data_IF_016372130424
#
_entry.id   IF_016372130424
#
_cell.length_a   1.000
_cell.length_b   1.000
_cell.length_c   1.000
_cell.angle_alpha   90.00
_cell.angle_beta   90.00
_cell.angle_gamma   90.00
#
_symmetry.space_group_name_H-M   'P 1'
#
loop_
_entity.id
_entity.type
_entity.pdbx_description
1 polymer ?
#
# COMPACT_ATOMS: atom_id res chain seq x y z
N UNK A 1 -3.43 3.51 24.21
CA UNK A 1 -4.29 4.48 23.83
C UNK A 1 -5.51 4.02 23.15
N UNK A 2 -6.33 4.80 23.53
CA UNK A 2 -7.64 4.46 23.36
C UNK A 2 -7.87 4.49 21.65
N UNK A 3 -8.50 3.68 20.99
CA UNK A 3 -8.96 3.66 19.97
C UNK A 3 -9.89 4.34 19.42
N UNK A 4 -9.65 5.39 17.52
CA UNK A 4 -10.54 6.05 17.19
C UNK A 4 -12.02 5.46 16.66
N UNK A 5 -11.60 4.60 15.85
CA UNK A 5 -12.39 4.09 15.00
C UNK A 5 -13.63 2.92 15.75
N UNK A 6 -14.32 2.92 16.52
CA UNK A 6 -14.89 1.82 17.44
C UNK A 6 -16.13 2.24 17.76
N UNK A 7 -17.33 1.29 18.11
CA UNK A 7 -18.89 1.96 18.83
C UNK A 7 -18.98 0.83 20.09
N UNK A 8 -18.95 1.39 20.98
CA UNK A 8 -19.68 0.26 21.99
C UNK A 8 -20.86 -0.13 21.93
N UNK A 9 -20.98 -1.25 22.31
CA UNK A 9 -22.20 -2.41 22.33
C UNK A 9 -22.09 -2.30 23.50
N UNK A 10 -23.70 -3.49 24.27
CA UNK A 10 -24.06 -4.38 24.93
C UNK A 10 -22.78 -5.23 25.66
N UNK A 11 -23.05 -5.49 27.33
CA UNK A 11 -21.93 -6.39 27.76
C UNK A 11 -20.27 -6.17 27.29
N UNK A 12 -20.15 -5.01 27.50
CA UNK A 12 -18.91 -4.52 27.40
C UNK A 12 -18.24 -5.18 26.00
N UNK A 13 -18.94 -5.54 25.15
CA UNK A 13 -18.39 -5.64 23.76
C UNK A 13 -18.18 -4.61 22.76
N UNK A 14 -17.09 -4.40 22.16
CA UNK A 14 -17.05 -3.16 21.38
C UNK A 14 -16.79 -3.95 19.25
N UNK A 15 -17.34 -2.89 18.49
CA UNK A 15 -17.18 -3.29 17.16
C UNK A 15 -16.14 -2.28 16.69
N UNK A 16 -15.36 -2.41 15.99
CA UNK A 16 -14.34 -2.13 15.53
C UNK A 16 -13.99 -1.59 13.90
N UNK A 17 -14.28 -0.23 13.72
CA UNK A 17 -14.50 0.22 12.50
C UNK A 17 -13.29 0.70 11.52
N UNK A 18 -12.17 0.48 12.05
CA UNK A 18 -11.11 0.79 11.40
C UNK A 18 -10.76 -0.16 10.42
N UNK A 19 -10.89 -0.91 10.29
CA UNK A 19 -11.21 -1.40 8.85
C UNK A 19 -12.15 -2.48 8.62
N UNK A 20 -12.72 -3.31 7.35
CA UNK A 20 -13.40 -3.56 6.78
C UNK A 20 -13.85 -5.12 6.83
N UNK A 21 -13.23 -5.77 7.92
CA UNK A 21 -13.63 -7.11 9.18
C UNK A 21 -14.71 -6.07 10.27
N UNK A 22 -15.04 -4.92 10.47
CA UNK A 22 -15.64 -4.79 11.69
C UNK A 22 -15.88 -5.67 12.68
N UNK A 23 -14.50 -6.13 13.13
CA UNK A 23 -14.74 -6.86 14.27
C UNK A 23 -15.21 -6.65 15.63
N UNK A 24 -15.86 -7.63 16.47
CA UNK A 24 -16.69 -7.55 17.13
C UNK A 24 -15.89 -8.23 18.20
N UNK A 25 -15.25 -7.39 19.36
CA UNK A 25 -14.89 -7.99 20.20
C UNK A 25 -14.95 -8.01 21.53
N UNK A 26 -14.90 -9.43 22.18
CA UNK A 26 -15.49 -9.73 23.88
C UNK A 26 -13.99 -8.55 24.79
N UNK A 27 -14.54 -8.38 25.56
CA UNK A 27 -14.31 -8.14 26.96
C UNK A 27 -12.45 -8.70 26.80
N UNK A 28 -11.44 -8.39 27.04
CA UNK A 28 -10.34 -9.29 27.15
C UNK A 28 -9.85 -9.86 25.69
N UNK A 29 -10.26 -9.42 24.84
CA UNK A 29 -9.94 -10.28 23.54
C UNK A 29 -9.26 -8.85 22.76
N UNK A 30 -8.99 -9.59 21.48
CA UNK A 30 -8.31 -9.02 20.32
C UNK A 30 -9.47 -9.03 19.36
N UNK A 31 -9.50 -7.98 18.24
CA UNK A 31 -9.54 -8.06 16.57
C UNK A 31 -8.54 -9.11 16.06
N UNK A 32 -8.85 -8.85 15.01
CA UNK A 32 -8.52 -10.28 13.70
C UNK A 32 -6.63 -9.91 13.07
N UNK A 33 -6.31 -8.29 13.62
CA UNK A 33 -4.83 -7.42 13.84
C UNK A 33 -4.16 -8.16 14.74
N UNK A 34 -4.88 -9.06 15.79
CA UNK A 34 -4.04 -8.73 17.24
C UNK A 34 -3.24 -7.46 18.13
N UNK A 35 -3.41 -6.29 17.25
CA UNK A 35 -3.05 -5.28 17.61
C UNK A 35 -4.07 -4.12 18.26
N UNK A 36 -5.70 -4.69 18.31
CA UNK A 36 -6.63 -4.00 19.13
C UNK A 36 -7.55 -4.96 20.10
N UNK A 37 -7.58 -4.23 21.16
CA UNK A 37 -7.52 -4.79 22.26
C UNK A 37 -9.03 -4.40 22.80
N UNK A 38 -9.89 -4.63 23.23
CA UNK A 38 -11.29 -4.36 23.99
C UNK A 38 -10.77 -4.66 25.53
N UNK A 39 -10.64 -3.93 26.31
CA UNK A 39 -10.37 -3.48 27.82
C UNK A 39 -11.61 -3.15 28.25
N UNK A 40 -12.04 -4.43 28.84
CA UNK A 40 -13.82 -3.92 29.59
C UNK A 40 -15.01 -2.55 28.59
N UNK A 41 -15.00 -3.00 27.35
CA UNK A 41 -15.85 -1.72 27.00
C UNK A 41 -14.74 -0.71 25.92
N UNK A 42 -13.84 -0.43 26.39
CA UNK A 42 -12.98 0.10 25.66
C UNK A 42 -11.63 -0.49 24.42
N UNK A 43 -11.81 0.29 23.73
CA UNK A 43 -10.53 -0.15 22.43
C UNK A 43 -9.18 0.32 22.23
N UNK A 44 -8.35 -0.25 22.66
CA UNK A 44 -7.47 0.35 22.79
C UNK A 44 -6.42 -0.42 21.76
N UNK A 45 -5.74 0.54 20.97
CA UNK A 45 -4.48 0.16 20.10
C UNK A 45 -2.99 -0.38 20.80
N UNK A 46 -2.66 -1.46 20.69
CA UNK A 46 -1.65 -1.78 21.11
C UNK A 46 -0.21 -1.48 20.44
N UNK A 47 -0.37 -0.72 19.54
CA UNK A 47 1.19 -0.73 18.73
C UNK A 47 0.84 1.02 18.11
N UNK A 48 0.39 1.67 19.00
CA UNK A 48 0.80 3.34 19.45
C UNK A 48 2.13 3.77 19.42
N UNK A 49 2.76 4.22 18.56
CA UNK A 49 4.46 4.33 18.90
C UNK A 49 4.85 2.88 19.18
N UNK A 50 5.00 1.96 18.61
CA UNK A 50 5.80 0.67 18.88
C UNK A 50 6.33 -0.08 17.77
N UNK A 51 7.71 0.78 16.80
CA UNK A 51 8.01 0.46 15.84
C UNK A 51 9.14 -0.90 16.01
N UNK A 52 8.82 -1.10 14.67
CA UNK A 52 9.44 -2.55 14.88
C UNK A 52 10.56 -2.78 13.23
N UNK A 53 10.26 -1.77 12.53
CA UNK A 53 11.42 -1.17 11.49
C UNK A 53 10.71 -0.08 11.46
N UNK A 54 12.31 0.81 10.51
CA UNK A 54 12.59 2.00 10.33
C UNK A 54 14.24 1.77 9.08
N UNK A 55 13.53 2.52 8.22
CA UNK A 55 14.47 2.54 7.05
C UNK A 55 14.65 3.79 5.84
N UNK A 56 15.51 4.19 5.51
CA UNK A 56 15.29 4.61 4.25
C UNK A 56 15.14 3.72 2.62
N UNK A 57 14.32 4.30 2.29
CA UNK A 57 14.14 3.47 0.95
C UNK A 57 13.69 4.33 0.11
N UNK A 58 13.90 4.28 -1.23
CA UNK A 58 13.39 4.68 -2.15
C UNK A 58 12.12 4.72 -2.70
N UNK A 59 11.63 5.62 -2.83
CA UNK A 59 10.07 5.94 -3.39
C UNK A 59 9.87 5.02 -4.58
N UNK A 60 10.81 4.42 -5.29
CA UNK A 60 10.67 3.15 -6.53
C UNK A 60 9.97 1.69 -5.70
N UNK A 61 10.45 2.00 -4.58
CA UNK A 61 10.08 0.62 -3.82
C UNK A 61 9.15 0.79 -3.05
N UNK A 62 8.34 1.80 -2.87
CA UNK A 62 6.58 1.88 -2.08
C UNK A 62 5.75 1.49 -3.50
N UNK A 63 6.20 0.77 -4.86
CA UNK A 63 5.61 1.03 -5.92
C UNK A 63 5.40 2.43 -6.00
N UNK A 64 5.41 3.74 -6.32
CA UNK A 64 4.95 5.05 -6.26
C UNK A 64 6.42 5.71 -7.69
N UNK A 65 5.87 5.27 -8.77
CA UNK A 65 6.43 5.75 -9.97
C UNK A 65 6.40 6.88 -10.11
N UNK A 66 5.22 7.58 -9.81
CA UNK A 66 4.64 9.13 -10.14
C UNK A 66 4.04 9.95 -8.84
N UNK A 67 5.18 9.50 -7.79
CA UNK A 67 5.13 9.99 -6.71
C UNK A 67 6.56 10.66 -6.40
N UNK A 68 7.33 12.01 -6.59
CA UNK A 68 8.35 12.53 -6.28
C UNK A 68 9.68 11.27 -6.77
N UNK A 69 9.52 10.80 -7.95
CA UNK A 69 10.46 9.71 -8.37
C UNK A 69 12.05 10.38 -7.93
N UNK A 70 12.77 9.40 -7.54
CA UNK A 70 14.16 9.70 -6.85
C UNK A 70 14.56 10.03 -5.73
N UNK A 71 13.30 10.34 -5.06
CA UNK A 71 13.44 10.75 -3.27
C UNK A 71 13.55 10.16 -2.68
N UNK A 72 13.63 9.94 -1.09
CA UNK A 72 13.90 9.40 0.07
C UNK A 72 12.84 9.41 0.55
N UNK A 73 12.00 7.91 0.72
CA UNK A 73 11.13 7.93 1.86
C UNK A 73 11.18 7.50 2.77
N UNK A 74 11.54 8.17 4.11
CA UNK A 74 11.44 7.17 6.05
C UNK A 74 10.21 6.59 6.22
N UNK A 75 10.88 5.22 5.78
CA UNK A 75 9.96 3.56 6.33
C UNK A 75 9.66 3.21 7.14
N UNK A 76 8.27 3.30 8.24
CA UNK A 76 8.20 2.81 9.25
C UNK A 76 7.14 1.57 9.06
N UNK A 77 7.01 0.81 9.95
CA UNK A 77 5.93 -0.24 10.16
C UNK A 77 5.88 -0.49 11.99
N UNK A 78 4.77 -1.25 12.42
CA UNK A 78 4.64 -1.97 13.64
C UNK A 78 4.17 -3.28 13.31
N UNK A 79 4.32 -4.15 14.63
CA UNK A 79 3.59 -5.54 13.90
C UNK A 79 2.29 -5.67 14.02
N UNK A 80 1.91 -6.67 13.29
CA UNK A 80 0.74 -7.21 12.78
C UNK A 80 -0.15 -6.32 11.82
N UNK A 81 -1.08 -7.24 11.30
CA UNK A 81 -1.76 -7.05 9.92
C UNK A 81 -3.27 -7.47 10.12
N UNK A 82 -3.98 -7.04 9.08
CA UNK A 82 -5.63 -7.28 9.02
C UNK A 82 -5.76 -8.20 8.09
N UNK A 83 -4.70 -8.66 7.19
CA UNK A 83 -4.57 -9.80 6.24
C UNK A 83 -4.02 -10.84 6.72
N UNK A 84 -3.75 -12.16 6.30
CA UNK A 84 -3.67 -13.50 6.56
C UNK A 84 -2.91 -13.86 5.58
N UNK A 85 -2.02 -13.13 4.53
CA UNK A 85 -1.91 -13.48 3.26
C UNK A 85 -0.95 -14.60 3.01
N UNK A 86 -0.83 -15.63 2.13
CA UNK A 86 -0.37 -17.05 2.44
C UNK A 86 1.46 -16.73 1.81
N UNK A 87 1.44 -15.82 1.29
CA UNK A 87 2.80 -14.67 0.31
C UNK A 87 3.51 -13.79 0.35
N UNK A 88 2.75 -13.20 2.29
CA UNK A 88 3.26 -12.34 2.63
C UNK A 88 5.10 -12.35 2.58
N UNK A 89 5.63 -11.56 2.30
CA UNK A 89 7.17 -11.42 2.51
C UNK A 89 7.54 -10.82 3.84
N UNK A 90 6.49 -10.09 4.30
CA UNK A 90 6.91 -9.34 5.75
C UNK A 90 5.92 -10.54 7.11
N UNK A 91 5.56 -11.99 6.73
CA UNK A 91 5.21 -12.57 7.53
C UNK A 91 5.50 -12.79 9.25
N UNK A 92 6.93 -12.41 9.26
CA UNK A 92 7.41 -12.29 10.14
C UNK A 92 7.37 -11.56 11.21
N UNK A 93 6.75 -10.21 10.50
CA UNK A 93 6.53 -9.02 11.01
C UNK A 93 4.67 -8.53 11.38
N UNK A 94 4.42 -8.50 10.23
CA UNK A 94 2.79 -8.66 9.72
C UNK A 94 2.00 -9.95 10.94
N UNK A 95 2.77 -10.99 10.63
CA UNK A 95 1.80 -12.12 11.72
C UNK A 95 2.22 -12.31 13.21
N UNK A 96 3.45 -11.07 13.32
CA UNK A 96 4.32 -11.63 14.26
C UNK A 96 3.36 -11.50 15.30
N UNK A 97 2.47 -11.28 16.03
CA UNK A 97 1.48 -11.35 17.22
C UNK A 97 0.39 -12.69 17.30
N UNK A 98 0.23 -12.89 16.50
CA UNK A 98 -0.49 -14.16 16.02
C UNK A 98 0.08 -15.58 15.97
N UNK A 99 1.23 -15.40 15.83
CA UNK A 99 2.85 -16.46 15.80
C UNK A 99 3.29 -16.84 17.05
N UNK A 100 3.27 -15.54 17.74
CA UNK A 100 3.98 -15.19 19.28
C UNK A 100 2.69 -14.57 20.43
N UNK A 101 1.57 -15.36 20.49
CA UNK A 101 0.70 -15.42 21.57
C UNK A 101 0.45 -14.07 22.11
N UNK A 102 0.35 -13.15 21.19
CA UNK A 102 -0.42 -11.89 21.09
C UNK A 102 0.36 -11.13 21.63
N UNK A 103 2.11 -11.18 21.39
CA UNK A 103 3.27 -10.71 22.32
C UNK A 103 3.12 -9.40 20.98
N UNK A 104 3.43 -7.74 21.36
CA UNK A 104 3.87 -6.87 21.23
C UNK A 104 4.99 -6.41 21.32
N UNK A 105 5.83 -6.22 20.19
CA UNK A 105 7.34 -5.98 20.12
C UNK A 105 7.38 -4.55 19.16
N UNK A 106 8.59 -4.20 19.21
CA UNK A 106 8.98 -2.68 19.01
C UNK A 106 9.58 -1.75 19.91
N UNK A 107 10.12 -0.99 19.23
CA UNK A 107 10.73 0.39 19.98
C UNK A 107 9.94 1.24 20.71
N UNK A 108 9.80 1.95 21.27
CA UNK A 108 8.86 3.17 22.03
C UNK A 108 8.99 4.62 21.04
N UNK A 109 8.80 5.14 20.33
CA UNK A 109 8.75 6.17 18.86
C UNK A 109 7.47 7.27 19.39
N UNK A 110 8.13 8.39 19.60
CA UNK A 110 7.12 9.58 19.57
C UNK A 110 6.66 9.45 18.40
N UNK A 111 5.74 10.15 17.62
CA UNK A 111 5.42 10.88 16.39
C UNK A 111 6.43 12.13 16.09
N UNK A 112 7.41 13.40 17.19
CA UNK A 112 8.10 14.07 16.97
C UNK A 112 9.23 13.27 16.44
N UNK A 113 9.65 11.89 17.31
CA UNK A 113 11.15 11.17 16.58
C UNK A 113 10.93 10.73 15.35
N UNK A 114 9.57 10.40 14.76
CA UNK A 114 10.02 10.06 13.32
C UNK A 114 9.69 11.22 12.65
N UNK A 115 9.17 12.12 13.09
CA UNK A 115 9.37 13.25 12.19
C UNK A 115 10.86 14.03 11.85
N UNK A 116 11.05 14.53 12.74
CA UNK A 116 12.90 14.77 13.20
C UNK A 116 13.81 13.42 12.65
N UNK A 117 13.52 12.36 12.56
CA UNK A 117 14.43 11.42 12.09
C UNK A 117 14.01 11.62 10.64
N UNK A 118 13.07 11.25 9.59
CA UNK A 118 13.09 12.31 8.57
C UNK A 118 13.23 13.16 8.17
N UNK A 119 13.26 14.02 8.67
CA UNK A 119 14.11 15.08 8.43
C UNK A 119 15.50 15.01 8.21
N UNK A 120 15.80 14.84 9.12
CA UNK A 120 17.43 14.41 9.09
C UNK A 120 17.89 13.63 8.34
N UNK A 121 17.48 12.65 8.13
CA UNK A 121 17.78 12.04 7.04
C UNK A 121 17.53 12.34 5.32
N UNK A 122 17.20 13.92 5.42
CA UNK A 122 16.83 13.87 3.68
C UNK A 122 15.31 14.03 3.16
N UNK A 123 14.49 12.74 3.71
CA UNK A 123 13.59 11.93 3.07
C UNK A 123 12.87 13.16 2.54
N UNK A 124 11.81 12.86 1.58
CA UNK A 124 10.94 13.83 1.07
C UNK A 124 9.63 13.66 1.76
N UNK A 125 9.36 12.12 2.43
CA UNK A 125 8.71 12.10 2.72
C UNK A 125 8.60 10.82 4.13
N UNK A 126 7.42 10.13 4.35
CA UNK A 126 7.52 9.30 5.08
C UNK A 126 6.67 8.30 4.89
N UNK A 127 6.42 6.70 4.82
CA UNK A 127 5.85 5.64 4.03
C UNK A 127 5.77 4.89 5.59
N UNK A 128 4.08 4.40 5.14
CA UNK A 128 3.99 3.63 6.42
C UNK A 128 3.82 2.45 5.59
N UNK A 129 4.56 1.41 5.79
CA UNK A 129 4.34 0.17 5.10
C UNK A 129 4.83 -0.83 5.59
N UNK A 130 5.13 -2.15 5.26
CA UNK A 130 6.20 -3.84 5.24
C UNK A 130 4.81 -4.28 6.38
N UNK A 131 4.29 -3.89 6.91
CA UNK A 131 2.57 -4.15 7.27
C UNK A 131 1.49 -3.23 7.13
N UNK A 132 0.09 -3.65 7.18
CA UNK A 132 -0.86 -2.81 7.08
C UNK A 132 -0.47 -1.60 8.01
N UNK A 133 -0.75 -0.23 7.23
CA UNK A 133 -0.81 1.04 7.67
C UNK A 133 -1.70 1.03 8.37
N UNK A 134 -3.09 0.53 7.70
CA UNK A 134 -4.33 0.92 8.68
C UNK A 134 -4.70 0.54 10.30
N UNK A 135 -3.62 -0.63 10.72
CA UNK A 135 -3.43 -1.13 11.69
C UNK A 135 -3.23 -0.27 12.62
N UNK A 136 -2.55 0.83 12.39
CA UNK A 136 -1.87 1.53 13.58
C UNK A 136 -2.11 3.44 13.05
N UNK A 137 -3.03 3.21 12.68
CA UNK A 137 -3.86 4.73 12.08
C UNK A 137 -3.74 5.89 13.09
N UNK A 138 -4.03 5.72 13.75
CA UNK A 138 -4.15 7.00 14.93
C UNK A 138 -2.69 7.10 15.31
N UNK A 139 -1.73 6.59 15.35
CA UNK A 139 -0.05 6.68 15.18
C UNK A 139 0.76 7.36 13.47
N UNK A 140 -0.01 6.55 12.49
CA UNK A 140 0.25 7.36 11.32
C UNK A 140 -0.38 8.83 10.93
N UNK A 141 -1.79 9.03 11.59
CA UNK A 141 -2.29 10.23 11.24
C UNK A 141 -1.68 11.50 12.52
N UNK A 142 -0.78 11.14 13.54
CA UNK A 142 -0.52 12.08 14.34
C UNK A 142 1.04 12.43 13.94
N UNK A 143 1.51 11.54 13.08
CA UNK A 143 2.98 11.50 12.37
C UNK A 143 2.53 12.52 11.21
N UNK A 144 2.06 11.75 10.63
CA UNK A 144 1.46 12.54 9.25
C UNK A 144 0.82 13.96 9.31
N UNK A 145 0.66 14.50 10.32
CA UNK A 145 0.03 15.51 10.63
C UNK A 145 1.07 16.74 11.19
N UNK A 146 2.70 16.37 12.02
CA UNK A 146 3.45 16.85 12.37
C UNK A 146 4.31 17.05 11.21
N UNK A 147 4.69 15.84 10.53
CA UNK A 147 5.23 16.06 8.88
C UNK A 147 4.74 16.86 8.30
N UNK A 148 3.55 16.98 7.91
CA UNK A 148 3.18 17.99 6.62
C UNK A 148 3.28 19.56 7.19
N UNK A 149 3.51 19.85 8.82
CA UNK A 149 4.21 20.98 8.77
C UNK A 149 5.44 21.19 8.97
N UNK A 150 6.21 20.25 8.47
CA UNK A 150 7.77 20.37 8.18
C UNK A 150 7.94 20.06 6.84
N UNK A 151 7.01 19.71 5.96
CA UNK A 151 7.03 20.14 4.67
C UNK A 151 7.30 18.63 4.10
N UNK A 152 6.99 17.68 4.82
CA UNK A 152 6.88 15.95 4.40
C UNK A 152 6.05 15.48 3.78
N UNK A 153 5.81 14.89 2.70
CA UNK A 153 4.93 14.05 2.04
C UNK A 153 4.38 12.43 2.88
N UNK A 154 3.76 12.17 3.10
CA UNK A 154 2.75 11.16 4.18
C UNK A 154 2.19 9.60 2.74
N UNK A 155 2.81 8.71 3.19
CA UNK A 155 2.55 7.70 1.69
C UNK A 155 2.50 6.62 2.30
N UNK A 156 1.22 6.07 2.07
CA UNK A 156 0.75 4.64 2.40
C UNK A 156 1.23 3.36 1.25
N UNK A 157 1.19 2.30 2.01
CA UNK A 157 1.63 1.04 0.61
C UNK A 157 0.68 0.16 2.02
N UNK A 158 -0.49 0.26 1.35
CA UNK A 158 -1.96 -0.67 1.56
C UNK A 158 -2.32 -1.71 0.91
N UNK A 159 -2.93 -2.61 2.04
CA UNK A 159 -4.37 -3.69 1.30
C UNK A 159 -5.35 -2.95 0.99
N UNK A 160 -5.70 -1.81 1.05
CA UNK A 160 -7.16 -1.13 0.96
C UNK A 160 -8.22 -1.57 1.76
N UNK A 161 -7.38 -2.25 2.94
CA UNK A 161 -8.73 -3.15 3.67
C UNK A 161 -9.69 -1.93 4.53
N UNK A 162 -9.63 -0.83 4.06
CA UNK A 162 -10.30 0.38 5.29
C UNK A 162 -11.77 0.05 5.53
N UNK A 163 -12.65 1.02 5.94
CA UNK A 163 -13.79 1.43 5.83
C UNK A 163 -14.11 2.49 5.56
N UNK A 164 -15.41 3.27 4.77
CA UNK A 164 -15.64 4.43 4.73
C UNK A 164 -15.02 5.54 5.60
N UNK A 165 -15.20 4.96 6.73
CA UNK A 165 -14.62 6.47 8.29
C UNK A 165 -13.17 6.35 8.24
N UNK A 166 -12.18 5.26 8.27
CA UNK A 166 -11.14 5.09 8.19
C UNK A 166 -10.05 5.44 6.95
N UNK A 167 -10.70 5.17 5.37
CA UNK A 167 -10.30 5.88 4.40
C UNK A 167 -10.61 7.08 4.25
N UNK A 168 -11.68 7.96 4.78
CA UNK A 168 -11.81 9.25 4.99
C UNK A 168 -10.71 10.04 6.17
N UNK A 169 -10.59 9.47 6.83
CA UNK A 169 -9.54 9.81 7.77
C UNK A 169 -8.22 10.19 7.29
N UNK A 170 -7.60 8.73 6.27
CA UNK A 170 -6.56 8.74 5.69
C UNK A 170 -6.30 10.20 4.62
N UNK A 171 -7.87 10.41 4.01
CA UNK A 171 -7.69 11.92 2.80
C UNK A 171 -7.31 12.66 3.83
N UNK A 172 -7.50 12.63 5.21
CA UNK A 172 -6.81 14.08 5.59
C UNK A 172 -5.82 14.44 5.64
N UNK A 173 -4.65 13.39 5.63
CA UNK A 173 -3.53 13.17 5.79
C UNK A 173 -2.39 13.18 4.77
N UNK A 174 -3.09 11.93 3.90
CA UNK A 174 -2.29 10.85 3.14
C UNK A 174 -1.99 12.07 1.95
N UNK A 175 -0.79 12.02 1.31
CA UNK A 175 -0.25 12.70 -0.40
C UNK A 175 -0.54 11.53 -1.26
N UNK A 176 -0.27 10.37 -0.90
CA UNK A 176 -0.61 9.05 -1.81
C UNK A 176 -1.11 8.19 -1.13
N UNK A 177 -1.29 7.07 -1.71
CA UNK A 177 -1.08 5.82 -1.03
C UNK A 177 -0.79 4.41 -2.76
N UNK A 178 -0.07 3.47 -2.41
CA UNK A 178 0.06 2.38 -2.80
C UNK A 178 -1.06 1.23 -2.58
N UNK A 179 -2.06 1.11 -3.44
CA UNK A 179 -3.25 0.25 -2.72
C UNK A 179 -2.72 -1.33 -3.53
N UNK A 180 -2.81 -2.53 -2.91
CA UNK A 180 -2.58 -3.86 -3.24
C UNK A 180 -3.75 -4.33 -3.89
N UNK A 181 -3.91 -4.29 -5.03
CA UNK A 181 -5.09 -4.79 -5.64
C UNK A 181 -4.69 -6.62 -6.02
N UNK A 182 -4.61 -7.18 -5.16
CA UNK A 182 -3.93 -8.83 -4.80
C UNK A 182 -4.80 -9.37 -6.33
N UNK A 183 -6.09 -9.62 -6.45
CA UNK A 183 -6.11 -10.23 -7.42
C UNK A 183 -8.17 -9.67 -7.79
N UNK A 184 -8.94 -9.97 -8.70
CA UNK A 184 -10.16 -9.96 -8.94
C UNK A 184 -11.12 -10.47 -8.75
N UNK A 185 -11.00 -11.52 -7.72
CA UNK A 185 -12.13 -12.78 -7.84
C UNK A 185 -11.58 -12.90 -5.77
N UNK A 186 -12.83 -12.56 -5.10
CA UNK A 186 -13.30 -12.85 -3.83
C UNK A 186 -13.04 -14.27 -3.52
N UNK A 187 -13.16 -15.11 -3.64
CA UNK A 187 -12.48 -16.24 -3.49
C UNK A 187 -10.93 -16.30 -3.03
N UNK A 188 -9.94 -15.81 -4.48
CA UNK A 188 -8.67 -15.58 -3.90
C UNK A 188 -8.49 -15.03 -2.51
N UNK A 189 -9.26 -13.87 -2.14
CA UNK A 189 -9.22 -13.16 -0.65
C UNK A 189 -9.51 -13.71 0.31
N UNK A 190 -10.73 -14.80 0.32
CA UNK A 190 -11.20 -15.16 1.10
C UNK A 190 -9.69 -16.72 1.59
N UNK A 191 -9.47 -17.22 0.66
CA UNK A 191 -8.80 -18.51 0.84
C UNK A 191 -7.23 -18.10 0.87
N UNK A 192 -6.26 -17.31 0.44
CA UNK A 192 -5.22 -16.60 0.18
C UNK A 192 -5.07 -15.57 1.21
N UNK A 193 -5.65 -14.47 1.24
CA UNK A 193 -5.31 -13.08 2.21
C UNK A 193 -6.63 -13.02 3.70
N UNK A 194 -7.25 -14.37 3.69
CA UNK A 194 -8.53 -13.99 4.85
C UNK A 194 -9.14 -13.06 4.86
N UNK A 195 -9.23 -12.55 3.96
CA UNK A 195 -9.92 -10.89 3.48
C UNK A 195 -11.53 -11.48 2.33
N UNK A 196 -12.14 -9.92 2.33
CA UNK A 196 -12.87 -10.12 1.20
C UNK A 196 -12.71 -8.82 -0.11
N UNK A 197 -12.85 -8.82 -1.45
CA UNK A 197 -12.34 -8.06 -2.41
C UNK A 197 -13.07 -7.26 -2.44
N UNK A 198 -14.20 -6.82 -2.18
CA UNK A 198 -15.15 -5.70 -2.65
C UNK A 198 -14.95 -4.19 -1.71
N UNK A 199 -14.30 -4.42 -0.62
CA UNK A 199 -13.78 -3.72 0.27
C UNK A 199 -12.40 -2.99 -0.05
N UNK A 200 -11.61 -3.67 -0.68
CA UNK A 200 -10.14 -3.04 -1.39
C UNK A 200 -10.95 -1.86 -2.78
N UNK A 201 -11.73 -2.24 -3.72
CA UNK A 201 -11.31 -1.59 -4.76
C UNK A 201 -13.09 -0.69 -4.24
N UNK A 202 -13.73 -0.74 -2.94
CA UNK A 202 -14.49 0.97 -2.82
C UNK A 202 -13.40 1.50 -2.07
N UNK A 203 -12.47 1.16 -1.41
CA UNK A 203 -10.94 1.77 -0.74
C UNK A 203 -10.48 2.78 -1.47
N UNK A 204 -10.05 1.92 -3.23
CA UNK A 204 -9.33 2.59 -4.34
C UNK A 204 -10.45 3.82 -4.62
N UNK A 205 -11.59 3.53 -4.76
CA UNK A 205 -12.41 4.08 -5.52
C UNK A 205 -12.61 5.48 -4.33
N UNK A 206 -12.39 5.51 -3.53
CA UNK A 206 -12.75 6.61 -2.21
C UNK A 206 -11.76 7.68 -2.24
N UNK A 207 -10.69 6.72 -1.70
CA UNK A 207 -9.23 7.56 -2.16
C UNK A 207 -9.06 8.54 -3.70
N UNK A 208 -9.59 7.89 -4.28
CA UNK A 208 -9.03 8.10 -5.63
C UNK A 208 -10.16 9.46 -5.68
N UNK A 209 -11.56 9.41 -5.56
CA UNK A 209 -12.47 10.83 -5.13
C UNK A 209 -11.29 11.83 -4.14
N UNK A 210 -10.82 10.96 -2.98
CA UNK A 210 -10.41 12.17 -2.24
C UNK A 210 -9.15 13.02 -2.78
N UNK A 211 -9.08 12.09 -3.59
CA UNK A 211 -7.93 13.22 -4.44
C UNK A 211 -6.34 12.89 -3.73
N UNK A 212 -6.42 11.75 -3.18
CA UNK A 212 -5.15 11.24 -2.71
C UNK A 212 -4.61 10.47 -3.75
N UNK A 213 -3.23 10.66 -4.05
CA UNK A 213 -2.75 10.34 -5.21
C UNK A 213 -2.48 8.64 -5.07
N UNK A 214 -2.83 8.13 -6.48
CA UNK A 214 -3.11 6.27 -6.14
C UNK A 214 -2.15 5.35 -7.14
N UNK A 215 -1.35 5.05 -6.82
CA UNK A 215 -1.32 3.82 -7.56
C UNK A 215 -1.58 2.49 -7.33
N UNK A 216 -1.87 1.40 -8.18
CA UNK A 216 -2.32 0.58 -7.59
C UNK A 216 -1.27 -0.99 -7.98
N UNK A 217 -0.99 -1.74 -6.98
CA UNK A 217 -0.34 -3.39 -7.39
C UNK A 217 -0.88 -4.48 -7.29
N UNK A 218 -0.70 -5.24 -8.42
CA UNK A 218 -1.27 -6.49 -7.96
C UNK A 218 0.35 -7.21 -7.87
N UNK A 219 0.55 -8.06 -7.05
CA UNK A 219 1.46 -9.69 -7.30
C UNK A 219 0.72 -10.33 -7.98
N UNK A 220 1.37 -10.44 -9.41
CA UNK A 220 0.83 -11.82 -9.90
C UNK A 220 1.51 -13.57 -9.77
N UNK A 221 0.87 -14.04 -9.30
CA UNK A 221 0.74 -15.56 -9.23
C UNK A 221 0.55 -16.32 -9.63
N UNK A 222 1.80 -17.15 -9.96
CA UNK A 222 1.22 -18.32 -11.42
C UNK A 222 0.40 -18.85 -10.95
N UNK A 223 -0.63 -19.18 -11.94
CA UNK A 223 -2.21 -19.97 -11.43
C UNK A 223 -3.24 -19.97 -10.35
N UNK A 224 -2.81 -18.52 -9.69
CA UNK A 224 -3.96 -17.83 -8.82
C UNK A 224 -4.98 -16.98 -9.86
N UNK A 225 -3.68 -15.90 -10.09
CA UNK A 225 -4.45 -14.30 -10.65
C UNK A 225 -3.80 -13.76 -11.60
N UNK A 226 -3.09 -14.88 -12.93
CA UNK A 226 -2.18 -14.44 -14.06
C UNK A 226 -3.12 -15.06 -15.16
N UNK A 227 -4.26 -15.40 -15.15
CA UNK A 227 -5.29 -15.04 -16.26
C UNK A 227 -5.23 -13.93 -17.13
N UNK A 228 -5.38 -13.98 -18.28
CA UNK A 228 -5.74 -13.05 -19.58
C UNK A 228 -6.63 -12.16 -18.60
N UNK A 229 -7.98 -12.65 -18.43
CA UNK A 229 -9.55 -12.36 -18.25
C UNK A 229 -9.52 -11.71 -17.03
N UNK A 230 -9.01 -11.85 -15.90
CA UNK A 230 -8.95 -11.44 -14.71
C UNK A 230 -8.34 -10.10 -14.73
N UNK A 231 -6.46 -10.31 -15.20
CA UNK A 231 -5.77 -8.87 -15.37
C UNK A 231 -5.89 -7.92 -16.21
N UNK A 232 -7.57 -8.61 -17.15
CA UNK A 232 -8.14 -7.64 -17.67
C UNK A 232 -9.10 -7.10 -17.25
N UNK A 233 -10.05 -7.47 -16.55
CA UNK A 233 -10.88 -6.77 -15.57
C UNK A 233 -9.90 -6.03 -14.00
N UNK A 234 -9.06 -5.94 -13.57
CA UNK A 234 -7.77 -5.23 -12.94
C UNK A 234 -8.14 -3.96 -13.40
N UNK A 235 -7.50 -4.00 -14.77
CA UNK A 235 -7.02 -3.26 -15.70
C UNK A 235 -8.45 -2.29 -16.11
N UNK A 236 -9.41 -2.79 -16.77
CA UNK A 236 -10.78 -1.86 -17.04
C UNK A 236 -11.23 -1.55 -15.55
N UNK A 237 -11.53 -1.80 -14.32
CA UNK A 237 -11.42 -0.66 -13.38
C UNK A 237 -10.83 0.16 -13.13
N UNK A 238 -9.64 -0.36 -13.17
CA UNK A 238 -8.51 1.22 -12.45
C UNK A 238 -9.00 1.90 -13.75
N UNK A 239 -8.69 1.93 -15.34
CA UNK A 239 -9.25 2.34 -16.17
C UNK A 239 -10.51 3.11 -16.01
N UNK A 240 -11.71 2.67 -15.31
CA UNK A 240 -13.13 3.22 -15.56
C UNK A 240 -13.06 4.35 -14.15
N UNK A 241 -12.14 4.33 -13.29
CA UNK A 241 -11.80 5.64 -12.65
C UNK A 241 -10.90 6.66 -12.71
N UNK A 242 -9.53 5.80 -13.69
CA UNK A 242 -8.64 7.40 -14.73
C UNK A 242 -8.03 6.31 -15.19
N UNK A 243 -7.78 6.77 -16.43
CA UNK A 243 -6.21 6.21 -17.39
C UNK A 243 -4.83 6.50 -16.64
N UNK A 244 -4.79 7.56 -15.80
CA UNK A 244 -3.59 8.32 -15.01
C UNK A 244 -2.96 6.95 -14.10
N UNK A 245 -4.13 6.67 -13.46
CA UNK A 245 -3.64 5.58 -12.22
C UNK A 245 -3.13 4.70 -12.95
N UNK A 246 -1.17 4.92 -12.31
CA UNK A 246 -0.53 3.66 -12.45
C UNK A 246 -0.35 2.03 -12.09
N UNK A 247 -0.29 1.26 -12.86
CA UNK A 247 -0.74 -0.23 -12.59
C UNK A 247 0.72 -0.99 -12.71
N UNK A 248 1.15 -1.29 -11.21
CA UNK A 248 2.37 -2.04 -11.29
C UNK A 248 1.85 -3.95 -11.02
N UNK A 249 2.41 -4.11 -11.93
CA UNK A 249 2.32 -5.63 -12.17
C UNK A 249 3.67 -6.45 -11.92
N UNK A 250 3.92 -6.89 -10.57
CA UNK A 250 4.84 -7.33 -9.51
C UNK A 250 5.38 -9.15 -9.74
N UNK A 251 6.48 -9.20 -9.85
CA UNK A 251 6.74 -11.03 -9.81
C UNK A 251 6.55 -11.43 -8.60
N UNK A 252 5.73 -12.59 -8.70
CA UNK A 252 5.57 -13.56 -7.12
C UNK A 252 7.42 -14.13 -7.07
N UNK A 253 7.34 -14.36 -5.83
CA UNK A 253 8.64 -15.89 -5.96
C UNK A 253 7.80 -16.32 -4.50
N UNK A 254 8.44 -17.71 -4.82
CA UNK A 254 7.72 -18.95 -3.55
C UNK A 254 8.33 -18.15 -2.14
N UNK A 255 7.40 -18.11 -1.07
CA UNK A 255 7.62 -17.35 0.24
C UNK A 255 6.78 -17.88 1.38
N UNK A 256 7.05 -17.23 2.61
CA UNK A 256 5.63 -17.96 3.48
C UNK A 256 5.02 -19.60 3.72
N UNK A 257 4.14 -19.48 3.27
CA UNK A 257 3.37 -20.60 3.46
C UNK A 257 3.30 -21.29 1.81
N UNK A 258 3.06 -20.20 0.62
CA UNK A 258 3.29 -20.28 -0.60
C UNK A 258 4.60 -20.70 -0.80
N UNK A 259 4.71 -22.13 -0.62
CA UNK A 259 6.29 -22.77 -1.86
C UNK A 259 5.89 -23.29 -2.56
N UNK A 260 4.94 -24.06 -3.01
CA UNK A 260 4.27 -24.43 -3.98
C UNK A 260 3.90 -24.46 -5.69
N UNK A 261 4.25 -23.17 -5.89
CA UNK A 261 4.35 -22.32 -6.90
C UNK A 261 6.02 -21.82 -7.53
N UNK A 262 6.03 -21.71 -8.90
CA UNK A 262 7.46 -21.55 -9.27
C UNK A 262 6.60 -19.71 -9.17
N UNK A 263 8.57 -19.40 -9.19
CA UNK A 263 8.54 -17.83 -9.43
C UNK A 263 7.62 -17.26 -10.71
N UNK A 264 7.04 -15.62 -10.83
CA UNK A 264 6.18 -15.61 -11.72
C UNK A 264 7.57 -15.13 -13.08
N UNK A 265 7.01 -15.69 -14.15
CA UNK A 265 7.83 -15.77 -15.36
C UNK A 265 7.82 -14.34 -15.88
N UNK A 266 8.82 -13.63 -16.36
CA UNK A 266 9.07 -11.97 -16.96
C UNK A 266 7.92 -11.80 -18.22
N UNK A 267 7.98 -13.15 -18.83
CA UNK A 267 6.82 -12.85 -20.12
C UNK A 267 5.26 -12.81 -19.53
N UNK A 268 5.16 -13.06 -18.51
CA UNK A 268 3.51 -13.08 -17.23
C UNK A 268 3.11 -11.76 -17.58
N UNK A 269 4.59 -11.10 -17.00
CA UNK A 269 4.32 -9.45 -16.42
C UNK A 269 4.09 -8.81 -17.64
N UNK A 270 5.00 -8.91 -18.72
CA UNK A 270 5.28 -8.07 -19.81
C UNK A 270 3.70 -8.47 -20.87
N UNK A 271 3.28 -9.49 -20.47
CA UNK A 271 1.72 -9.73 -21.02
C UNK A 271 0.28 -9.25 -20.01
N UNK A 272 0.81 -9.50 -18.91
CA UNK A 272 -0.28 -8.44 -18.19
C UNK A 272 -0.25 -6.64 -18.42
N UNK A 273 1.33 -6.19 -18.75
CA UNK A 273 1.46 -4.91 -19.65
C UNK A 273 0.72 -4.36 -20.43
N UNK A 274 0.79 -5.48 -21.49
CA UNK A 274 0.33 -5.44 -22.84
C UNK A 274 -1.21 -4.95 -22.56
N UNK A 275 -1.85 -6.24 -21.63
CA UNK A 275 -3.41 -6.01 -21.27
C UNK A 275 -3.86 -4.95 -20.94
N UNK A 276 -3.37 -4.42 -19.62
CA UNK A 276 -3.27 -3.22 -19.30
C UNK A 276 -3.31 -1.64 -19.99
N UNK A 277 -2.43 -1.99 -21.12
CA UNK A 277 -2.35 -0.88 -21.86
C UNK A 277 -3.53 -0.79 -23.46
N UNK A 278 -3.84 -2.36 -23.56
CA UNK A 278 -4.80 -2.36 -24.21
C UNK A 278 -5.66 -2.03 -23.56
N UNK A 279 -6.95 -1.97 -22.55
CA UNK A 279 -7.57 -1.68 -21.76
C UNK A 279 -7.70 0.17 -21.49
N UNK A 280 -6.50 0.59 -22.16
CA UNK A 280 -6.42 2.10 -22.02
C UNK A 280 -6.33 3.17 -20.51
N UNK A 281 -5.19 2.31 -19.92
CA UNK A 281 -4.25 2.76 -18.78
C UNK A 281 -2.86 3.30 -19.63
N UNK A 282 -2.82 4.66 -19.26
CA UNK A 282 -1.67 4.94 -19.80
C UNK A 282 -0.16 4.51 -19.48
N UNK A 283 -0.32 3.91 -18.26
CA UNK A 283 1.05 3.41 -17.31
C UNK A 283 0.61 1.81 -16.91
N UNK A 284 1.47 0.89 -17.26
CA UNK A 284 1.56 -0.40 -17.24
C UNK A 284 2.90 -0.07 -16.55
N UNK A 285 3.63 -0.97 -15.57
CA UNK A 285 4.56 -1.23 -14.70
C UNK A 285 4.92 -2.31 -14.60
N UNK A 286 6.24 -3.33 -14.69
CA UNK A 286 6.47 -4.55 -13.99
C UNK A 286 7.43 -4.06 -13.05
N UNK A 287 7.37 -5.11 -12.04
CA UNK A 287 7.74 -5.03 -10.80
C UNK A 287 8.93 -6.55 -10.86
N UNK A 288 9.61 -6.33 -9.54
CA UNK A 288 10.81 -7.41 -9.35
C UNK A 288 11.36 -8.47 -10.35
N UNK A 289 11.24 -7.71 -11.47
CA UNK A 289 12.40 -8.05 -12.73
C UNK A 289 13.05 -6.96 -13.36
N UNK A 290 14.36 -6.57 -12.77
CA UNK A 290 15.09 -5.77 -12.94
C UNK A 290 15.81 -5.49 -14.58
N UNK A 291 15.27 -4.47 -15.47
CA UNK A 291 16.33 -4.93 -16.35
C UNK A 291 15.87 -5.74 -17.34
N UNK A 292 14.54 -6.16 -17.26
CA UNK A 292 13.36 -6.88 -18.12
C UNK A 292 12.26 -6.39 -18.75
N UNK A 293 12.19 -5.28 -18.72
CA UNK A 293 11.70 -4.11 -19.77
C UNK A 293 10.19 -3.79 -18.84
N UNK A 294 9.88 -2.93 -19.11
CA UNK A 294 8.50 -1.85 -18.55
C UNK A 294 8.77 -1.31 -17.31
N UNK A 295 9.75 -1.13 -16.75
CA UNK A 295 10.28 -0.10 -15.76
C UNK A 295 10.36 1.64 -15.76
N UNK A 296 10.13 1.76 -16.89
CA UNK A 296 10.50 2.95 -17.57
C UNK A 296 9.39 3.61 -17.76
N UNK A 297 9.37 5.17 -17.31
CA UNK A 297 8.10 5.84 -17.84
C UNK A 297 8.36 6.32 -18.93
N UNK A 298 7.21 5.70 -19.94
CA UNK A 298 6.84 6.80 -21.45
C UNK A 298 6.16 7.82 -21.73
N UNK A 299 6.06 8.70 -22.93
CA UNK A 299 5.22 9.93 -22.52
C UNK A 299 4.13 8.98 -23.62
N UNK A 300 2.57 8.86 -22.70
CA UNK A 300 1.14 8.12 -23.06
C UNK A 300 1.16 8.87 -24.80
N UNK A 301 1.21 9.95 -25.21
CA UNK A 301 1.26 10.61 -25.93
C UNK A 301 2.27 10.67 -27.22
N UNK A 302 3.05 10.60 -26.96
CA UNK A 302 4.46 10.46 -27.71
C UNK A 302 5.22 9.26 -28.37
N UNK A 303 4.95 8.29 -27.31
CA UNK A 303 6.27 7.22 -26.74
C UNK A 303 7.45 7.81 -25.83
N UNK A 304 7.82 9.35 -25.61
CA UNK A 304 9.39 9.75 -25.68
C UNK A 304 9.65 9.33 -24.76
N UNK A 305 11.06 8.91 -24.37
CA UNK A 305 11.35 8.36 -22.51
C UNK A 305 11.08 9.30 -21.57
N UNK A 306 10.60 9.34 -20.55
CA UNK A 306 10.56 10.17 -19.90
C UNK A 306 11.17 9.95 -18.45
N UNK A 307 11.28 8.86 -17.92
CA UNK A 307 11.65 8.54 -16.49
C UNK A 307 12.41 6.93 -17.13
N UNK A 308 13.82 7.17 -17.10
CA UNK A 308 14.37 5.60 -16.76
C UNK A 308 15.04 5.01 -15.84
N UNK A 309 14.99 3.88 -15.49
CA UNK A 309 14.84 3.20 -14.14
C UNK A 309 15.43 1.89 -14.66
N UNK A 310 16.02 1.04 -13.66
CA UNK A 310 16.62 0.05 -13.61
C UNK A 310 16.71 -0.56 -12.02
N UNK A 311 15.20 -1.41 -11.61
CA UNK A 311 14.70 -1.58 -10.35
C UNK A 311 14.82 -0.27 -9.59
N UNK A 312 15.21 0.23 -8.71
CA UNK A 312 14.33 1.08 -7.70
C UNK A 312 15.44 2.42 -7.94
N UNK A 313 16.38 2.17 -9.11
CA UNK A 313 16.95 3.38 -9.09
C UNK A 313 16.90 4.28 -10.54
N UNK A 314 16.75 5.26 -10.13
CA UNK A 314 15.98 6.44 -11.76
C UNK A 314 17.67 6.59 -11.94
N UNK A 315 17.92 6.38 -13.66
CA UNK A 315 18.86 6.85 -14.30
C UNK A 315 19.46 7.94 -14.97
N UNK A 316 17.76 8.52 -15.26
CA UNK A 316 17.63 9.92 -15.97
C UNK A 316 15.85 10.08 -15.33
N UNK A 317 15.97 11.18 -15.10
CA UNK A 317 14.69 12.09 -15.70
C UNK A 317 14.61 13.23 -15.92
N UNK A 318 13.55 12.99 -17.85
CA UNK A 318 13.72 14.11 -18.74
C UNK A 318 12.19 14.93 -18.37
N UNK A 319 11.30 14.59 -17.22
CA UNK A 319 10.16 15.52 -17.37
C UNK A 319 10.21 16.94 -16.85
N UNK A 320 10.20 17.77 -17.58
CA UNK A 320 10.08 19.56 -17.31
C UNK A 320 8.79 19.88 -16.66
N UNK A 321 8.64 20.39 -15.61
CA UNK A 321 7.40 20.88 -14.58
C UNK A 321 6.11 19.83 -14.96
N UNK A 322 6.57 18.15 -14.48
CA UNK A 322 5.27 17.49 -14.96
C UNK A 322 5.16 16.78 -16.19
N UNK A 323 5.54 17.79 -17.34
CA UNK A 323 5.18 17.66 -18.71
C UNK A 323 6.35 16.83 -19.46
N UNK A 324 5.88 16.41 -20.74
CA UNK A 324 6.83 15.75 -21.66
C UNK A 324 7.62 16.69 -22.23
N UNK A 325 9.04 16.40 -22.31
CA UNK A 325 9.47 18.10 -23.07
C UNK A 325 9.68 17.98 -24.57
N UNK A 326 8.80 16.87 -25.32
CA UNK A 326 9.00 16.58 -26.39
C UNK A 326 7.26 17.08 -27.22
N UNK A 327 6.18 16.82 -26.59
CA UNK A 327 4.74 16.86 -26.93
C UNK A 327 4.27 17.72 -25.83
N UNK A 328 4.79 18.14 -24.85
CA UNK A 328 4.33 19.19 -23.77
C UNK A 328 2.94 18.38 -22.76
N UNK A 329 2.68 17.46 -23.30
CA UNK A 329 1.62 16.43 -22.46
C UNK A 329 2.01 16.14 -21.50
N UNK A 330 0.91 16.60 -19.83
CA UNK A 330 0.89 17.03 -18.96
C UNK A 330 1.13 15.42 -18.38
N UNK A 331 1.78 15.19 -18.12
CA UNK A 331 2.32 13.52 -17.60
C UNK A 331 1.38 13.36 -15.91
N UNK A 332 0.54 12.56 -15.53
CA UNK A 332 -0.54 12.42 -14.87
C UNK A 332 0.92 12.05 -13.26
N UNK A 333 1.06 12.69 -12.57
CA UNK A 333 1.58 12.50 -11.25
C UNK A 333 2.28 13.42 -10.45
N UNK A 334 2.82 13.33 -9.22
CA UNK A 334 3.09 14.20 -8.10
C UNK A 334 4.39 14.39 -8.33
N UNK A 335 4.66 15.75 -9.13
CA UNK A 335 6.58 15.41 -9.73
C UNK A 335 7.38 16.63 -8.62
N UNK A 336 8.65 16.51 -8.69
CA UNK A 336 9.49 17.63 -8.78
C UNK A 336 10.16 18.73 -9.06
#
# INVERSE_FOLDING_TARGET
MEARFYEKLEENKVRCHLCAHECKIEPGKRGLCHVRENRDGVLSTLVYGRIIAANLDPIEKKPLFHFLPGSLSYSIATVGCNFMCLHCQNFDISQYPRRHGGRIIGEARTPQMIVDDAVLSGSAGISYTYTEPTVFMEFAQDVGELARRRGLKNVFVSNGFMTAESAGACAGFLDADNVDLKSFRDDFYRKVCKARLTPVLETIERLHRAGVWLEVTTLVIPGLNDSPEELGEIARFLRSLSPGIPWHVSAFHPTHEMLDRPRTPAATLLKAREIGLAAGLRYVYTGNIPGQGGENTVCYACGALLVERLGYRIRGNFLQEGRCPQCQAPIDGVWQ
#
